data_IF_894546391893
#
_entry.id   IF_894546391893
#
_cell.length_a   1.000
_cell.length_b   1.000
_cell.length_c   1.000
_cell.angle_alpha   90.00
_cell.angle_beta   90.00
_cell.angle_gamma   90.00
#
_symmetry.space_group_name_H-M   'P 1'
#
loop_
_entity.id
_entity.type
_entity.pdbx_description
1 polymer ?
#
# COMPACT_ATOMS: atom_id res chain seq x y z
N UNK A 1 -38.53 40.27 78.59
CA UNK A 1 -39.98 41.06 78.40
C UNK A 1 -40.58 39.98 77.12
N UNK A 2 -41.68 39.52 77.44
CA UNK A 2 -42.38 38.53 76.33
C UNK A 2 -41.97 37.44 75.67
N UNK A 3 -42.60 36.22 75.76
CA UNK A 3 -42.87 34.77 74.83
C UNK A 3 -42.98 34.64 73.51
N UNK A 4 -43.08 33.75 72.99
CA UNK A 4 -43.60 32.23 72.14
C UNK A 4 -42.84 31.41 71.70
N UNK A 5 -42.59 30.34 71.88
CA UNK A 5 -43.89 29.08 71.71
C UNK A 5 -43.97 28.97 70.24
N UNK A 6 -44.04 27.60 69.19
CA UNK A 6 -44.20 26.25 69.81
C UNK A 6 -43.70 25.61 68.52
N UNK A 7 -43.60 24.41 68.47
CA UNK A 7 -43.40 23.00 67.72
C UNK A 7 -43.59 23.09 66.07
N UNK A 8 -42.67 22.21 65.38
CA UNK A 8 -43.27 20.80 64.46
C UNK A 8 -41.95 20.37 64.60
N UNK A 9 -42.75 18.78 64.37
CA UNK A 9 -42.02 17.20 64.83
C UNK A 9 -42.14 16.86 63.59
N UNK A 10 -41.37 15.64 63.43
CA UNK A 10 -41.40 14.20 62.52
C UNK A 10 -39.78 14.29 61.65
N UNK A 11 -39.17 13.48 61.98
CA UNK A 11 -39.17 11.78 62.12
C UNK A 11 -37.84 11.36 62.06
N UNK A 12 -37.21 9.97 62.50
CA UNK A 12 -36.16 9.42 62.27
C UNK A 12 -36.34 8.44 61.10
N UNK A 13 -34.60 7.87 61.00
CA UNK A 13 -34.46 6.71 60.05
C UNK A 13 -33.22 6.87 60.07
N UNK A 14 -32.45 6.06 61.13
CA UNK A 14 -31.20 5.52 60.95
C UNK A 14 -30.87 3.92 60.44
N UNK A 15 -30.18 4.01 58.90
CA UNK A 15 -29.99 2.18 58.72
C UNK A 15 -28.82 2.84 57.85
N UNK A 16 -27.85 1.28 58.54
CA UNK A 16 -26.64 1.22 58.10
C UNK A 16 -26.75 0.46 56.68
N UNK A 17 -25.38 1.23 56.37
CA UNK A 17 -24.95 0.08 54.66
C UNK A 17 -23.57 0.25 54.68
N UNK A 18 -23.52 -0.82 55.21
CA UNK A 18 -22.71 -1.65 54.37
C UNK A 18 -21.09 -1.15 53.49
N UNK A 19 -20.48 -0.88 53.78
CA UNK A 19 -19.09 -0.89 53.43
C UNK A 19 -18.96 -2.07 52.17
N UNK A 20 -19.41 -1.31 50.78
CA UNK A 20 -19.19 -2.37 49.56
C UNK A 20 -17.57 -1.98 49.30
N UNK A 21 -17.04 -3.14 48.67
CA UNK A 21 -15.99 -3.32 48.20
C UNK A 21 -16.12 -2.74 46.98
N UNK A 22 -15.18 -1.28 46.62
CA UNK A 22 -14.97 -0.87 45.10
C UNK A 22 -14.33 -1.78 44.52
N UNK A 23 -15.50 -2.06 43.45
CA UNK A 23 -15.12 -2.94 42.16
C UNK A 23 -14.19 -2.08 41.85
N UNK A 24 -13.35 -3.17 41.41
CA UNK A 24 -12.40 -2.14 40.98
C UNK A 24 -12.79 -2.29 39.03
N UNK A 25 -13.35 -1.01 38.49
CA UNK A 25 -13.32 -1.00 37.46
C UNK A 25 -12.35 -0.84 36.46
N UNK A 26 -12.45 -1.79 35.40
CA UNK A 26 -11.10 -1.66 34.80
C UNK A 26 -10.88 -0.58 33.99
N UNK A 27 -9.32 0.21 33.89
CA UNK A 27 -9.21 1.46 32.92
C UNK A 27 -9.00 1.03 31.46
N UNK A 28 -8.59 -0.33 31.10
CA UNK A 28 -8.16 -0.84 30.19
C UNK A 28 -8.28 -0.93 28.74
N UNK A 29 -10.13 -1.17 28.51
CA UNK A 29 -10.66 -1.83 27.27
C UNK A 29 -11.29 -0.40 26.23
N UNK A 30 -11.46 0.67 26.76
CA UNK A 30 -12.40 1.79 26.39
C UNK A 30 -10.68 3.11 26.01
N UNK A 31 -9.89 2.97 26.70
CA UNK A 31 -8.68 3.39 26.58
C UNK A 31 -7.92 2.90 25.28
N UNK A 32 -7.90 1.32 25.04
CA UNK A 32 -6.81 1.20 24.07
C UNK A 32 -7.97 1.24 22.48
N UNK A 33 -9.26 1.06 22.51
CA UNK A 33 -10.32 1.19 21.66
C UNK A 33 -9.88 2.40 20.80
N UNK A 34 -9.97 3.67 21.66
CA UNK A 34 -9.94 4.83 21.79
C UNK A 34 -8.75 5.61 20.94
N UNK A 35 -7.30 4.89 21.66
CA UNK A 35 -6.00 5.22 20.98
C UNK A 35 -6.20 4.79 19.84
N UNK A 36 -6.36 3.40 19.30
CA UNK A 36 -6.78 2.73 18.19
C UNK A 36 -7.65 3.50 17.06
N UNK A 37 -8.60 3.98 17.56
CA UNK A 37 -9.16 5.54 17.13
C UNK A 37 -8.30 6.71 16.92
N UNK A 38 -7.67 7.26 17.70
CA UNK A 38 -7.18 8.22 17.81
C UNK A 38 -6.19 8.03 16.43
N UNK A 39 -5.35 7.03 16.56
CA UNK A 39 -4.30 6.34 15.36
C UNK A 39 -4.99 6.20 13.96
N UNK A 40 -5.94 5.77 13.85
CA UNK A 40 -6.41 5.97 12.77
C UNK A 40 -6.45 7.25 12.22
N UNK A 41 -7.49 7.87 12.70
CA UNK A 41 -7.34 8.99 12.22
C UNK A 41 -6.09 10.22 12.44
N UNK A 42 -5.24 10.45 13.00
CA UNK A 42 -3.53 10.34 13.00
C UNK A 42 -3.05 9.89 11.25
N UNK A 43 -3.79 8.38 11.19
CA UNK A 43 -2.87 7.89 10.01
C UNK A 43 -3.29 8.74 8.65
N UNK A 44 -4.86 8.57 8.76
CA UNK A 44 -5.38 9.11 7.71
C UNK A 44 -5.01 11.03 7.58
N UNK A 45 -4.85 11.07 8.32
CA UNK A 45 -4.38 13.26 8.10
C UNK A 45 -3.05 12.79 8.05
N UNK A 46 -2.23 12.32 8.45
CA UNK A 46 -0.81 12.16 7.66
C UNK A 46 -0.45 11.87 5.77
N UNK A 47 -1.58 10.82 5.84
CA UNK A 47 -2.48 10.62 4.29
C UNK A 47 -2.00 11.32 3.36
N UNK A 48 -3.60 12.56 4.02
CA UNK A 48 -3.96 13.54 3.43
C UNK A 48 -3.00 14.28 3.54
N UNK A 49 -2.34 14.92 4.26
CA UNK A 49 -1.05 15.91 4.08
C UNK A 49 0.54 15.00 3.83
N UNK A 50 0.61 14.60 3.22
CA UNK A 50 1.67 13.67 2.49
C UNK A 50 2.93 14.65 2.29
N UNK A 51 3.92 14.59 2.33
CA UNK A 51 5.24 15.86 1.93
C UNK A 51 4.80 15.77 0.23
N UNK A 52 5.13 17.06 -0.41
CA UNK A 52 4.73 17.61 -1.56
C UNK A 52 6.08 17.98 -2.10
N UNK A 53 7.19 17.15 -1.40
CA UNK A 53 8.37 17.47 -2.48
C UNK A 53 9.02 16.13 -2.12
N UNK A 54 10.45 16.00 -2.97
CA UNK A 54 11.08 14.73 -3.37
C UNK A 54 11.53 14.66 -1.84
N UNK A 55 11.86 13.28 -1.58
CA UNK A 55 12.76 13.47 -0.02
C UNK A 55 12.23 12.14 0.70
N UNK A 56 12.79 11.83 2.03
CA UNK A 56 12.30 10.82 2.53
C UNK A 56 11.90 11.49 4.53
N UNK A 57 10.79 10.90 4.76
CA UNK A 57 9.80 11.70 5.96
C UNK A 57 9.31 10.47 6.81
N UNK A 58 9.11 10.77 8.31
CA UNK A 58 8.90 9.97 9.14
C UNK A 58 8.11 11.45 10.04
N UNK A 59 6.91 10.30 10.31
CA UNK A 59 6.14 10.86 11.88
C UNK A 59 5.89 9.57 12.61
N UNK A 60 5.55 10.13 14.06
CA UNK A 60 4.94 9.20 14.82
C UNK A 60 4.23 10.11 16.15
N UNK A 61 3.00 8.73 16.18
CA UNK A 61 1.69 9.41 16.75
C UNK A 61 1.97 9.67 18.32
N UNK A 62 1.81 10.96 18.93
CA UNK A 62 1.00 11.85 18.59
C UNK A 62 0.94 13.19 17.63
N UNK A 63 2.42 13.09 17.12
CA UNK A 63 2.55 14.01 16.68
C UNK A 63 1.86 14.30 15.05
N UNK A 64 1.19 15.32 14.64
CA UNK A 64 0.58 15.04 13.49
C UNK A 64 1.34 16.23 11.58
N UNK A 65 2.88 15.71 12.42
CA UNK A 65 3.78 16.42 11.66
C UNK A 65 4.44 15.40 10.60
N UNK A 66 4.82 15.70 9.49
CA UNK A 66 6.37 14.91 8.71
C UNK A 66 7.48 15.90 9.53
N UNK A 67 8.34 14.75 9.86
CA UNK A 67 10.24 15.16 9.60
C UNK A 67 10.88 14.82 8.46
N UNK A 68 11.80 15.28 8.29
CA UNK A 68 12.69 14.94 7.22
C UNK A 68 13.82 13.78 7.93
N UNK A 69 13.75 12.99 7.22
CA UNK A 69 14.66 11.71 7.93
C UNK A 69 15.98 11.09 6.68
N UNK A 70 16.57 10.48 6.78
CA UNK A 70 17.90 9.87 5.70
C UNK A 70 17.11 9.23 4.93
N UNK A 71 17.39 9.32 3.57
CA UNK A 71 16.63 8.50 2.74
C UNK A 71 18.21 7.57 2.63
N UNK A 72 17.68 6.03 1.56
CA UNK A 72 18.78 5.22 2.12
C UNK A 72 19.34 5.45 -0.18
N UNK A 73 20.28 4.94 -0.68
CA UNK A 73 20.13 4.73 -1.83
C UNK A 73 19.03 3.62 -2.30
N UNK A 74 18.69 4.17 -3.35
CA UNK A 74 17.87 2.96 -4.77
C UNK A 74 18.18 1.46 -4.13
N UNK A 75 16.88 0.90 -3.50
CA UNK A 75 17.17 -0.37 -3.41
C UNK A 75 17.43 -1.23 -5.06
N UNK A 76 18.58 -2.39 -4.65
CA UNK A 76 19.18 -2.85 -5.51
C UNK A 76 18.80 -4.60 -5.92
N UNK A 77 17.31 -4.53 -5.16
CA UNK A 77 16.31 -5.88 -5.19
C UNK A 77 16.05 -5.66 -6.88
N UNK A 78 16.18 -6.88 -8.03
CA UNK A 78 15.53 -6.66 -9.00
C UNK A 78 14.61 -7.28 -8.95
N UNK A 79 13.31 -6.38 -8.69
CA UNK A 79 11.95 -6.57 -8.81
C UNK A 79 11.65 -6.50 -10.46
N UNK A 80 10.13 -7.81 -10.60
CA UNK A 80 10.69 -8.36 -11.71
C UNK A 80 9.40 -7.08 -12.39
N UNK A 81 9.39 -6.90 -13.97
CA UNK A 81 8.71 -6.75 -14.89
C UNK A 81 7.27 -6.80 -14.05
N UNK A 82 6.70 -5.95 -15.26
CA UNK A 82 4.93 -6.64 -14.87
C UNK A 82 4.37 -8.04 -15.18
N UNK A 83 3.64 -8.64 -14.80
CA UNK A 83 3.02 -9.82 -15.56
C UNK A 83 2.41 -9.29 -16.97
N UNK A 84 3.17 -9.70 -17.95
CA UNK A 84 2.36 -8.40 -19.04
C UNK A 84 2.33 -9.69 -20.77
N UNK A 85 1.24 -9.60 -20.82
CA UNK A 85 1.34 -10.36 -22.89
C UNK A 85 1.71 -9.26 -23.68
N UNK A 86 2.79 -9.40 -24.70
CA UNK A 86 2.98 -8.86 -25.60
C UNK A 86 2.16 -9.41 -27.02
N UNK A 87 1.55 -8.53 -27.78
CA UNK A 87 0.36 -9.13 -28.47
C UNK A 87 1.13 -8.86 -29.96
N UNK A 88 0.80 -10.10 -30.81
CA UNK A 88 1.13 -9.76 -32.24
C UNK A 88 1.27 -8.28 -33.33
N UNK A 89 0.17 -7.26 -32.55
CA UNK A 89 0.42 -6.12 -33.02
C UNK A 89 1.39 -4.65 -32.28
N UNK A 90 2.14 -5.28 -31.25
CA UNK A 90 3.41 -5.20 -30.24
C UNK A 90 2.61 -4.43 -29.52
N UNK A 91 1.21 -4.56 -29.01
CA UNK A 91 0.44 -3.96 -27.44
C UNK A 91 0.91 -4.72 -26.66
N UNK A 92 0.92 -4.01 -25.45
CA UNK A 92 1.49 -5.03 -24.21
C UNK A 92 0.42 -4.56 -23.53
N UNK A 93 -0.24 -5.57 -22.90
CA UNK A 93 -1.07 -5.83 -21.55
C UNK A 93 -0.89 -6.68 -20.32
N UNK A 94 -1.19 -6.52 -19.23
CA UNK A 94 -1.38 -7.28 -18.41
C UNK A 94 -1.56 -8.47 -18.67
N UNK A 95 -1.16 -9.88 -18.11
CA UNK A 95 -1.19 -11.01 -18.47
C UNK A 95 -2.77 -11.92 -17.62
N UNK A 96 -3.58 -12.66 -18.50
CA UNK A 96 -4.73 -13.10 -18.11
C UNK A 96 -5.03 -14.71 -17.95
N UNK A 97 -4.00 -15.74 -17.50
CA UNK A 97 -3.63 -16.75 -17.95
C UNK A 97 -4.51 -17.26 -16.59
N UNK A 98 -4.66 -18.87 -16.35
CA UNK A 98 -5.44 -19.01 -15.06
C UNK A 98 -4.86 -20.58 -14.47
N UNK A 99 -4.28 -20.65 -13.91
CA UNK A 99 -3.68 -21.67 -12.73
C UNK A 99 -3.49 -21.04 -11.65
N UNK A 100 -4.29 -21.26 -10.72
CA UNK A 100 -4.30 -20.78 -9.34
C UNK A 100 -3.16 -20.80 -8.57
N UNK A 101 -2.53 -19.23 -8.25
CA UNK A 101 -1.67 -18.81 -7.37
C UNK A 101 -1.78 -17.33 -7.58
N UNK A 102 -1.45 -16.76 -6.41
CA UNK A 102 -2.60 -14.96 -6.13
C UNK A 102 -0.82 -14.80 -6.61
N UNK A 103 -1.07 -13.52 -7.70
CA UNK A 103 -0.19 -12.52 -8.27
C UNK A 103 0.00 -13.37 -9.88
N UNK A 104 1.64 -12.57 -10.45
CA UNK A 104 1.43 -13.74 -11.71
C UNK A 104 0.42 -13.17 -12.94
N UNK A 105 0.24 -12.01 -12.77
CA UNK A 105 -1.08 -11.78 -13.31
C UNK A 105 -2.99 -12.42 -12.62
N UNK A 106 -2.61 -13.08 -11.83
CA UNK A 106 -3.52 -13.48 -10.97
C UNK A 106 -3.82 -12.70 -9.65
N UNK A 107 -5.01 -11.56 -9.99
CA UNK A 107 -5.11 -10.86 -8.51
C UNK A 107 -6.44 -10.13 -9.10
N UNK A 108 -7.00 -9.31 -8.16
CA UNK A 108 -8.11 -8.43 -8.37
C UNK A 108 -7.62 -6.97 -8.65
N UNK A 109 -7.86 -5.99 -8.97
CA UNK A 109 -7.63 -4.98 -9.39
C UNK A 109 -8.94 -4.16 -9.27
N UNK A 110 -8.49 -2.85 -8.10
CA UNK A 110 -9.59 -1.69 -8.54
C UNK A 110 -9.53 -0.82 -9.27
N UNK A 111 -11.03 -0.47 -10.62
CA UNK A 111 -10.65 0.24 -11.44
C UNK A 111 -11.96 1.18 -11.55
N UNK A 112 -11.36 2.21 -11.50
CA UNK A 112 -11.98 3.52 -11.94
C UNK A 112 -12.24 3.64 -12.98
N UNK A 113 -13.39 4.91 -13.18
CA UNK A 113 -13.84 5.57 -15.09
C UNK A 113 -12.52 7.10 -14.68
N UNK A 114 -12.58 7.73 -13.47
CA UNK A 114 -11.47 8.84 -13.69
C UNK A 114 -10.42 8.15 -13.24
N UNK A 115 -8.52 9.28 -13.19
CA UNK A 115 -7.90 8.76 -12.52
C UNK A 115 -7.67 9.02 -11.53
N UNK A 116 -7.02 7.99 -10.84
CA UNK A 116 -6.94 7.56 -9.16
C UNK A 116 -5.55 9.02 -8.78
N UNK A 117 -6.34 9.60 -8.05
CA UNK A 117 -5.25 10.24 -7.48
C UNK A 117 -4.29 9.63 -6.13
N UNK A 118 -4.64 8.97 -5.25
CA UNK A 118 -4.16 7.94 -4.68
C UNK A 118 -4.83 7.12 -4.12
N UNK A 119 -4.16 5.42 -3.95
CA UNK A 119 -4.55 4.17 -3.31
C UNK A 119 -4.57 4.20 -1.71
N UNK A 120 -5.00 3.63 -1.45
CA UNK A 120 -4.76 2.54 -0.01
C UNK A 120 -5.31 1.10 0.06
N UNK A 121 -4.10 0.55 0.50
CA UNK A 121 -4.12 -0.91 0.83
C UNK A 121 -4.09 -1.16 2.29
N UNK A 122 -4.83 -2.16 2.75
CA UNK A 122 -4.87 -2.87 4.07
C UNK A 122 -5.35 -3.95 4.27
N UNK A 123 -5.09 -4.89 5.28
CA UNK A 123 -5.23 -6.37 5.28
C UNK A 123 -6.66 -6.50 6.56
N UNK A 124 -7.66 -5.88 6.48
CA UNK A 124 -9.08 -5.67 7.38
C UNK A 124 -8.99 -7.34 8.55
N UNK A 125 -8.41 -7.89 7.82
CA UNK A 125 -8.11 -9.43 9.07
C UNK A 125 -7.38 -10.19 8.11
N UNK A 126 -6.70 -10.77 9.10
CA UNK A 126 -5.29 -11.56 8.88
C UNK A 126 -5.71 -13.24 10.09
N UNK A 127 -5.48 -13.94 9.87
CA UNK A 127 -6.20 -15.12 10.68
C UNK A 127 -5.00 -16.61 10.06
N UNK A 128 -4.41 -17.51 11.20
CA UNK A 128 -4.06 -18.71 10.86
C UNK A 128 -2.43 -18.49 10.00
N UNK A 129 -2.28 -17.04 9.80
CA UNK A 129 -0.49 -16.91 9.30
C UNK A 129 0.13 -17.20 10.38
N UNK A 130 1.24 -18.00 10.36
CA UNK A 130 2.55 -18.19 11.36
C UNK A 130 2.91 -16.72 12.03
N UNK A 131 3.74 -17.25 12.80
CA UNK A 131 4.28 -16.15 13.63
C UNK A 131 5.85 -16.03 12.85
N UNK A 132 6.42 -16.83 12.39
CA UNK A 132 7.94 -16.68 11.59
C UNK A 132 8.59 -15.48 10.86
N UNK A 133 9.42 -15.20 10.75
CA UNK A 133 9.89 -14.19 10.02
C UNK A 133 10.14 -14.35 8.78
N UNK A 134 9.56 -14.49 7.82
CA UNK A 134 9.32 -14.58 6.38
C UNK A 134 9.65 -13.64 5.66
N UNK A 135 10.37 -13.15 4.70
CA UNK A 135 10.76 -12.39 3.52
C UNK A 135 9.47 -12.25 2.57
N UNK A 136 8.95 -11.10 2.64
CA UNK A 136 7.43 -10.47 2.08
C UNK A 136 8.04 -9.15 1.18
N UNK A 137 7.02 -9.01 0.02
CA UNK A 137 6.71 -7.94 -0.08
C UNK A 137 5.29 -7.00 0.07
N UNK A 138 4.63 -6.11 0.29
CA UNK A 138 3.59 -5.24 -0.15
C UNK A 138 3.78 -4.39 -1.54
N UNK A 139 2.75 -4.57 -2.32
CA UNK A 139 3.24 -3.52 -3.37
C UNK A 139 1.60 -3.25 -3.95
N UNK A 140 1.87 -1.82 -4.17
CA UNK A 140 0.50 -1.15 -4.81
C UNK A 140 1.14 -0.79 -6.27
N UNK A 141 0.28 -1.65 -7.00
CA UNK A 141 0.78 -1.73 -8.49
C UNK A 141 -0.44 -0.66 -9.37
N UNK A 142 0.01 0.36 -10.18
CA UNK A 142 -0.79 0.95 -11.18
C UNK A 142 -1.09 -0.11 -12.04
N UNK A 143 -1.96 0.45 -12.69
CA UNK A 143 -2.23 -0.31 -14.11
C UNK A 143 -1.08 0.49 -15.52
N UNK A 144 -0.67 -1.04 -16.43
CA UNK A 144 -0.01 -0.60 -17.61
C UNK A 144 -0.53 0.34 -18.33
N UNK A 145 -0.53 1.46 -19.02
CA UNK A 145 -1.10 1.93 -20.19
C UNK A 145 0.00 2.88 -20.97
N UNK A 146 -0.45 3.44 -21.93
CA UNK A 146 0.05 3.95 -22.68
C UNK A 146 0.20 5.79 -22.62
N UNK A 147 1.41 6.39 -22.24
CA UNK A 147 1.43 7.52 -21.42
C UNK A 147 2.22 8.55 -22.58
N UNK A 148 1.63 8.82 -23.57
CA UNK A 148 2.42 10.07 -24.47
C UNK A 148 2.80 10.97 -24.11
N UNK A 149 2.82 11.90 -22.54
CA UNK A 149 3.61 12.89 -22.35
C UNK A 149 4.98 12.46 -21.75
N UNK A 150 4.94 11.05 -21.29
CA UNK A 150 6.43 10.37 -20.82
C UNK A 150 7.07 9.69 -21.95
N UNK A 151 6.34 9.16 -23.11
CA UNK A 151 7.31 8.83 -24.26
C UNK A 151 7.90 9.82 -25.05
N UNK A 152 7.19 11.61 -25.16
CA UNK A 152 7.67 12.37 -25.63
C UNK A 152 8.63 12.98 -24.87
N UNK A 153 8.79 13.19 -23.30
CA UNK A 153 9.75 13.41 -22.63
C UNK A 153 10.98 12.64 -22.99
N UNK A 154 10.87 11.22 -23.28
CA UNK A 154 12.04 10.59 -22.95
C UNK A 154 12.66 10.34 -24.68
N UNK A 155 11.87 11.16 -25.72
CA UNK A 155 12.40 11.04 -27.16
C UNK A 155 11.49 10.31 -27.89
N UNK A 156 10.47 9.05 -27.22
CA UNK A 156 9.79 8.07 -27.92
C UNK A 156 8.90 8.26 -28.45
N UNK A 157 8.06 7.91 -29.82
CA UNK A 157 7.10 8.48 -30.39
C UNK A 157 6.13 7.68 -29.78
N UNK A 158 5.95 6.75 -28.89
CA UNK A 158 4.90 5.60 -28.29
C UNK A 158 5.70 4.94 -27.50
N UNK A 159 5.00 4.64 -25.81
CA UNK A 159 5.47 3.92 -24.98
C UNK A 159 4.55 3.31 -24.03
N UNK A 160 4.86 1.98 -23.33
CA UNK A 160 4.20 2.38 -22.31
C UNK A 160 4.58 2.50 -20.81
N UNK A 161 3.86 2.58 -20.12
CA UNK A 161 4.39 2.88 -18.84
C UNK A 161 3.74 2.67 -17.35
N UNK A 162 4.31 2.30 -16.33
CA UNK A 162 4.05 1.31 -15.34
C UNK A 162 4.44 1.96 -14.02
N UNK A 163 3.87 1.63 -12.42
CA UNK A 163 4.48 2.40 -11.45
C UNK A 163 4.32 1.90 -10.19
N UNK A 164 4.98 1.36 -9.56
CA UNK A 164 4.62 -0.01 -7.94
C UNK A 164 5.46 0.95 -7.20
N UNK A 165 4.84 0.80 -6.06
CA UNK A 165 5.01 1.14 -4.39
C UNK A 165 5.01 0.12 -3.80
N UNK A 166 6.26 0.45 -3.10
CA UNK A 166 7.11 -1.08 -2.14
C UNK A 166 6.89 -0.85 -1.04
N UNK A 167 6.52 -1.85 -0.22
CA UNK A 167 7.55 -2.32 0.97
C UNK A 167 7.76 -3.39 1.13
N UNK A 168 8.69 -3.52 1.09
CA UNK A 168 10.35 -5.14 1.36
C UNK A 168 10.59 -5.02 2.94
N UNK A 169 10.75 -6.46 2.78
CA UNK A 169 11.34 -6.90 4.26
C UNK A 169 13.19 -7.01 4.18
N UNK A 170 13.26 -7.13 2.62
CA UNK A 170 14.59 -6.66 2.27
C UNK A 170 14.94 -6.47 0.81
N UNK A 171 15.57 -5.06 0.85
CA UNK A 171 15.33 -4.36 -0.14
C UNK A 171 17.12 -4.27 -1.35
N UNK A 172 17.95 -5.10 -0.72
CA UNK A 172 19.22 -5.18 -1.56
C UNK A 172 19.35 -7.07 -1.34
N UNK A 173 18.45 -7.89 -0.78
CA UNK A 173 18.11 -9.19 -0.91
C UNK A 173 19.79 -9.58 -0.99
N UNK A 174 20.65 -9.15 0.22
CA UNK A 174 22.04 -9.72 0.07
C UNK A 174 21.91 -10.56 1.28
N UNK A 175 21.76 -11.69 1.63
CA UNK A 175 22.36 -12.65 3.03
C UNK A 175 22.77 -12.34 4.14
N UNK A 176 24.03 -11.26 3.63
CA UNK A 176 25.52 -10.93 4.69
C UNK A 176 24.94 -9.52 5.14
N UNK A 177 24.13 -9.00 4.74
CA UNK A 177 23.41 -7.67 5.42
C UNK A 177 22.64 -7.89 6.34
N UNK A 178 21.94 -9.09 6.14
CA UNK A 178 20.51 -9.14 6.63
C UNK A 178 19.74 -8.49 6.36
N UNK A 179 17.96 -8.64 6.91
CA UNK A 179 16.93 -8.31 6.41
C UNK A 179 17.50 -6.27 6.74
N UNK A 180 17.20 -6.01 5.02
CA UNK A 180 16.88 -4.08 5.45
C UNK A 180 15.61 -3.91 4.49
N UNK A 181 15.07 -3.80 5.43
CA UNK A 181 13.44 -3.43 5.31
C UNK A 181 13.22 -1.53 5.00
N UNK A 182 12.42 -1.63 3.46
CA UNK A 182 12.53 -0.62 3.12
C UNK A 182 11.06 0.02 2.21
N UNK A 183 10.86 0.86 2.10
CA UNK A 183 9.75 1.47 1.18
C UNK A 183 10.52 2.44 0.44
N UNK A 184 9.91 2.20 -1.40
CA UNK A 184 10.62 2.99 -2.30
C UNK A 184 9.46 2.96 -3.45
N UNK A 185 9.67 3.28 -4.36
CA UNK A 185 9.45 3.44 -5.84
C UNK A 185 9.59 3.27 -7.10
N UNK A 186 9.12 1.78 -7.64
CA UNK A 186 9.87 1.35 -9.15
C UNK A 186 8.98 2.09 -9.91
N UNK A 187 9.77 2.19 -11.20
CA UNK A 187 9.20 3.08 -12.38
C UNK A 187 9.66 2.26 -13.45
N UNK A 188 8.70 1.66 -14.15
CA UNK A 188 8.89 0.94 -15.37
C UNK A 188 8.98 1.90 -16.49
N UNK A 189 9.19 1.83 -17.90
CA UNK A 189 9.10 2.50 -19.45
C UNK A 189 9.05 1.11 -20.43
N UNK A 190 8.65 1.04 -21.27
CA UNK A 190 8.27 0.21 -22.24
C UNK A 190 8.36 0.57 -23.37
N UNK A 191 9.42 0.60 -24.39
CA UNK A 191 9.60 0.89 -25.93
C UNK A 191 8.83 0.10 -26.96
N UNK A 192 7.80 0.84 -27.53
CA UNK A 192 7.05 0.15 -28.50
C UNK A 192 8.04 -0.39 -29.49
N UNK A 193 8.91 0.20 -29.59
CA UNK A 193 9.99 -0.09 -31.38
C UNK A 193 10.87 -0.63 -30.99
N UNK A 194 11.54 -1.36 -31.28
CA UNK A 194 12.96 -1.86 -31.19
C UNK A 194 14.17 -1.19 -31.66
N UNK A 195 13.95 -0.68 -33.01
CA UNK A 195 14.50 0.53 -33.82
C UNK A 195 14.87 1.35 -33.07
N UNK A 196 13.84 1.87 -32.65
CA UNK A 196 13.94 3.31 -31.77
C UNK A 196 14.23 3.16 -30.37
N UNK A 197 14.19 2.05 -29.26
CA UNK A 197 14.82 1.39 -28.62
C UNK A 197 16.64 1.78 -28.69
N UNK A 198 16.90 0.82 -29.80
CA UNK A 198 18.39 0.53 -30.16
C UNK A 198 19.00 1.96 -30.40
N UNK A 199 18.15 2.81 -31.03
CA UNK A 199 18.53 4.55 -31.04
C UNK A 199 18.78 5.17 -30.08
N UNK A 200 17.75 5.49 -28.56
CA UNK A 200 17.48 6.45 -28.36
C UNK A 200 17.87 5.74 -26.75
N UNK A 201 17.59 4.23 -26.41
CA UNK A 201 18.22 4.14 -25.30
C UNK A 201 17.58 4.23 -24.37
N UNK A 202 17.82 3.85 -22.77
CA UNK A 202 17.47 4.38 -21.86
C UNK A 202 17.32 5.82 -21.04
N UNK A 203 16.87 6.47 -20.83
CA UNK A 203 17.03 7.57 -20.10
C UNK A 203 18.41 7.90 -19.11
N UNK A 204 18.65 8.73 -19.22
CA UNK A 204 20.02 8.92 -17.96
C UNK A 204 19.62 8.72 -16.63
N UNK A 205 20.18 7.19 -16.38
CA UNK A 205 20.42 7.09 -14.52
C UNK A 205 19.26 5.43 -14.47
N UNK A 206 18.65 5.23 -15.92
CA UNK A 206 17.94 4.11 -15.87
C UNK A 206 18.51 3.02 -16.40
N UNK A 207 18.03 1.86 -15.63
CA UNK A 207 18.72 0.65 -16.21
C UNK A 207 17.83 -0.10 -17.57
N UNK A 208 18.15 -0.75 -18.32
CA UNK A 208 17.98 -1.50 -19.58
C UNK A 208 17.52 -3.10 -19.34
N UNK A 209 16.32 -3.26 -19.54
CA UNK A 209 15.82 -4.46 -19.64
C UNK A 209 14.87 -4.55 -21.05
N UNK A 210 15.74 -6.06 -21.62
CA UNK A 210 15.30 -6.29 -22.87
C UNK A 210 15.29 -8.12 -22.56
N UNK A 211 14.17 -8.33 -23.59
CA UNK A 211 13.64 -9.62 -23.49
C UNK A 211 13.42 -10.10 -25.09
N UNK A 212 13.29 -11.34 -25.55
CA UNK A 212 12.99 -11.98 -26.59
C UNK A 212 11.69 -11.04 -27.35
N UNK A 213 10.66 -10.47 -26.83
CA UNK A 213 9.55 -9.70 -27.08
C UNK A 213 9.33 -8.28 -26.32
N UNK A 214 10.21 -7.47 -25.64
CA UNK A 214 10.39 -6.55 -25.52
C UNK A 214 11.32 -5.58 -25.20
N UNK A 215 11.56 -4.01 -25.21
CA UNK A 215 12.40 -3.67 -24.68
C UNK A 215 11.87 -2.83 -23.42
N UNK A 216 12.06 -2.77 -22.18
CA UNK A 216 12.07 -1.91 -21.38
C UNK A 216 13.33 -1.06 -20.65
N UNK A 217 12.80 -0.32 -19.57
CA UNK A 217 13.93 0.87 -18.76
C UNK A 217 13.11 0.57 -17.62
N UNK A 218 13.65 0.41 -16.52
CA UNK A 218 13.50 0.35 -15.06
C UNK A 218 14.67 1.15 -14.03
N UNK A 219 13.77 2.07 -13.36
CA UNK A 219 14.61 2.79 -12.07
C UNK A 219 13.85 2.79 -10.59
N UNK A 220 14.42 2.72 -9.48
CA UNK A 220 14.20 3.07 -8.31
C UNK A 220 14.73 4.77 -7.60
N UNK A 221 13.19 4.92 -7.44
CA UNK A 221 13.53 6.04 -6.31
C UNK A 221 14.85 5.77 -5.53
N UNK A 222 15.11 6.63 -4.47
CA UNK A 222 15.54 6.67 -2.97
C UNK A 222 15.05 5.77 -1.93
N UNK A 223 15.06 5.39 -1.11
CA UNK A 223 13.87 4.24 -0.29
C UNK A 223 14.04 5.26 0.90
N UNK A 224 13.28 4.88 1.84
CA UNK A 224 14.00 4.83 3.52
C UNK A 224 13.66 3.56 3.97
N UNK A 225 14.51 3.69 5.15
CA UNK A 225 14.45 2.41 5.84
C UNK A 225 13.10 2.33 7.06
N UNK A 226 12.48 1.43 7.08
CA UNK A 226 11.40 0.91 8.11
C UNK A 226 11.54 0.06 8.86
N UNK A 227 10.74 -0.49 9.92
CA UNK A 227 10.86 -1.57 10.49
C UNK A 227 10.40 -2.91 9.72
N UNK A 228 10.85 -3.99 10.02
CA UNK A 228 10.58 -5.49 9.70
C UNK A 228 9.36 -5.68 10.62
N UNK A 229 8.58 -5.72 9.93
CA UNK A 229 7.40 -6.68 10.42
C UNK A 229 7.01 -7.79 10.04
N UNK A 230 6.78 -8.72 10.64
CA UNK A 230 6.42 -10.11 10.62
C UNK A 230 5.56 -10.28 10.27
N UNK A 231 4.83 -11.29 9.28
CA UNK A 231 3.97 -11.72 8.29
C UNK A 231 2.64 -11.73 8.92
N UNK A 232 2.43 -12.33 10.38
CA UNK A 232 1.69 -12.09 11.33
C UNK A 232 0.93 -10.71 11.97
N UNK A 233 1.69 -9.89 11.75
CA UNK A 233 1.35 -8.09 11.78
C UNK A 233 0.87 -7.73 10.75
N UNK A 234 0.55 -7.97 9.85
CA UNK A 234 0.47 -7.04 8.23
C UNK A 234 -0.93 -6.86 8.32
N UNK A 235 -1.99 -7.02 9.00
CA UNK A 235 -2.60 -6.42 9.28
C UNK A 235 -2.80 -5.03 10.66
N UNK A 236 -1.84 -4.84 10.73
CA UNK A 236 -1.65 -3.76 11.45
C UNK A 236 -0.35 -2.63 10.53
N UNK A 237 -0.12 -2.95 9.14
CA UNK A 237 0.09 -2.14 8.06
C UNK A 237 -0.90 -0.98 7.59
N UNK A 238 -0.67 0.02 7.41
CA UNK A 238 -1.44 0.80 6.54
C UNK A 238 -0.25 0.97 5.33
N UNK A 239 -0.85 0.80 4.18
CA UNK A 239 -0.18 1.39 3.07
C UNK A 239 -0.47 2.30 2.00
N UNK A 240 -0.21 3.25 1.42
CA UNK A 240 -0.83 4.21 0.71
C UNK A 240 0.34 4.95 -0.70
N UNK A 241 -0.27 5.20 -1.66
CA UNK A 241 0.57 5.74 -2.92
C UNK A 241 -0.40 6.84 -3.38
N UNK A 242 -0.04 7.72 -3.82
CA UNK A 242 -0.33 8.94 -4.62
C UNK A 242 0.55 9.43 -5.67
N UNK A 243 0.09 9.72 -6.63
CA UNK A 243 0.16 10.89 -8.37
C UNK A 243 0.18 12.05 -8.37
N UNK A 244 0.38 13.11 -7.91
CA UNK A 244 0.20 14.21 -8.22
C UNK A 244 0.64 15.22 -9.30
N UNK A 245 -0.06 15.63 -10.46
CA UNK A 245 0.16 16.49 -11.59
C UNK A 245 1.22 17.44 -11.08
N UNK A 246 2.59 17.70 -11.78
CA UNK A 246 3.59 19.01 -11.51
C UNK A 246 3.99 18.94 -9.89
N UNK A 247 3.58 17.51 -9.11
CA UNK A 247 4.17 17.65 -7.20
C UNK A 247 5.18 16.19 -7.82
N UNK A 248 4.68 15.21 -6.66
CA UNK A 248 5.47 14.36 -6.58
C UNK A 248 4.63 12.53 -5.98
N UNK A 249 4.96 11.78 -7.01
CA UNK A 249 4.93 10.35 -6.81
C UNK A 249 5.10 9.93 -5.42
N UNK A 250 4.43 10.04 -4.41
CA UNK A 250 4.48 9.75 -2.84
C UNK A 250 3.89 7.94 -2.49
N UNK A 251 5.13 7.11 -1.67
CA UNK A 251 4.68 6.05 -1.17
C UNK A 251 4.53 6.71 0.36
N UNK A 252 3.67 5.76 1.42
CA UNK A 252 3.64 5.93 2.74
C UNK A 252 3.16 4.71 3.28
N UNK A 253 3.94 4.42 4.85
CA UNK A 253 3.89 3.18 4.90
C UNK A 253 3.51 3.22 6.19
N UNK A 254 2.60 3.19 7.33
CA UNK A 254 2.22 3.35 8.86
C UNK A 254 2.16 1.76 9.47
N UNK A 255 2.64 1.84 10.59
CA UNK A 255 2.68 0.81 10.86
C UNK A 255 3.01 1.09 13.00
N UNK A 256 1.34 0.76 14.09
CA UNK A 256 1.85 1.39 15.27
C UNK A 256 1.92 2.35 15.94
N UNK A 257 1.65 3.30 15.06
CA UNK A 257 1.97 4.44 15.74
C UNK A 257 3.47 5.48 14.35
N UNK A 258 3.39 4.98 14.06
CA UNK A 258 5.14 4.86 13.31
C UNK A 258 4.71 5.24 11.98
N UNK A 259 4.68 6.20 10.82
CA UNK A 259 4.80 6.38 9.81
C UNK A 259 6.07 6.52 9.49
N UNK A 260 6.00 6.54 7.83
CA UNK A 260 7.66 6.90 6.73
C UNK A 260 6.62 6.82 5.77
N UNK A 261 7.47 8.04 4.90
CA UNK A 261 6.94 8.10 3.71
C UNK A 261 8.34 8.44 2.69
N UNK A 262 8.17 8.10 0.66
CA UNK A 262 9.09 8.55 0.37
C UNK A 262 8.12 8.87 -1.15
N UNK A 263 9.28 10.07 -1.60
CA UNK A 263 8.67 11.00 -3.20
C UNK A 263 9.98 11.07 -3.79
N UNK A 264 9.49 10.94 -5.16
CA UNK A 264 10.23 11.07 -6.06
C UNK A 264 9.14 12.27 -7.14
N UNK A 265 10.40 12.86 -7.83
CA UNK A 265 9.24 13.96 -8.74
C UNK A 265 8.33 13.19 -9.95
N UNK A 266 7.24 13.90 -10.01
CA UNK A 266 5.68 13.29 -10.78
C UNK A 266 6.03 13.23 -11.92
N UNK A 267 7.61 14.06 -12.63
CA UNK A 267 7.86 13.69 -13.93
C UNK A 267 8.35 12.68 -14.08
N UNK A 268 9.05 12.07 -13.59
CA UNK A 268 9.41 10.47 -13.48
C UNK A 268 8.71 9.51 -14.34
N UNK A 269 7.58 9.58 -14.53
CA UNK A 269 6.93 8.91 -15.33
C UNK A 269 5.30 9.52 -15.54
N UNK A 270 4.84 10.91 -14.88
CA UNK A 270 3.74 11.39 -15.72
C UNK A 270 2.57 10.23 -14.99
N UNK A 271 2.56 9.71 -14.36
CA UNK A 271 1.97 8.22 -13.98
C UNK A 271 0.15 8.51 -13.30
N UNK A 272 0.44 10.17 -12.66
CA UNK A 272 -1.13 10.80 -12.86
C UNK A 272 -1.77 11.18 -14.02
N UNK A 273 -1.33 10.64 -15.23
CA UNK A 273 -1.64 11.30 -16.76
C UNK A 273 -2.38 9.81 -17.22
N UNK A 274 -2.70 8.71 -16.38
CA UNK A 274 -2.75 7.38 -16.83
C UNK A 274 -3.40 6.33 -15.61
N UNK A 275 -2.93 6.87 -14.61
CA UNK A 275 -3.53 5.92 -13.23
C UNK A 275 -4.98 5.68 -13.32
N UNK A 276 -5.61 4.51 -13.33
CA UNK A 276 -6.81 4.08 -13.63
C UNK A 276 -7.30 2.54 -12.64
N UNK A 277 -6.18 2.39 -12.50
CA UNK A 277 -6.28 0.98 -11.97
C UNK A 277 -5.42 0.67 -10.88
N UNK A 278 -5.83 0.06 -10.02
CA UNK A 278 -4.49 -0.08 -8.57
C UNK A 278 -4.64 -1.74 -8.13
N UNK A 279 -3.66 -2.60 -8.23
CA UNK A 279 -3.41 -3.36 -7.42
C UNK A 279 -2.84 -3.35 -5.98
N UNK A 280 -3.51 -4.19 -5.18
CA UNK A 280 -3.00 -4.11 -3.34
C UNK A 280 -2.81 -5.48 -3.16
N UNK A 281 -1.57 -5.95 -2.57
CA UNK A 281 -1.63 -7.30 -1.79
C UNK A 281 0.05 -7.63 -1.54
N UNK A 282 0.13 -9.22 -0.88
CA UNK A 282 1.29 -9.38 -0.23
C UNK A 282 1.90 -10.15 -1.52
N UNK A 283 2.97 -10.37 -1.47
CA UNK A 283 3.92 -11.49 -2.13
C UNK A 283 5.33 -11.52 -2.22
N UNK A 284 5.96 -12.53 -2.27
CA UNK A 284 7.58 -12.97 -2.26
C UNK A 284 8.65 -11.68 -2.40
N UNK A 285 9.23 -11.91 -1.85
CA UNK A 285 10.17 -10.47 -1.77
C UNK A 285 11.23 -10.57 -2.90
N UNK A 286 10.76 -10.24 -4.16
CA UNK A 286 11.47 -9.86 -5.58
C UNK A 286 11.96 -11.11 -6.48
N UNK A 287 12.60 -10.80 -7.39
CA UNK A 287 12.68 -12.33 -8.21
C UNK A 287 13.05 -13.35 -8.46
N UNK A 288 14.09 -13.17 -7.41
CA UNK A 288 14.63 -14.73 -7.00
C UNK A 288 13.86 -14.98 -5.92
N UNK A 289 13.22 -14.83 -5.36
CA UNK A 289 12.35 -15.18 -4.16
C UNK A 289 10.37 -14.92 -4.47
N UNK A 290 10.16 -15.28 -6.01
CA UNK A 290 8.90 -14.09 -5.91
C UNK A 290 7.69 -14.49 -5.44
N UNK A 291 7.81 -16.23 -5.11
CA UNK A 291 7.01 -16.76 -4.13
C UNK A 291 6.81 -16.63 -2.65
N UNK A 292 5.68 -16.39 -2.05
CA UNK A 292 5.83 -15.65 -0.67
C UNK A 292 4.95 -17.19 -0.07
N UNK A 293 5.50 -18.41 0.47
CA UNK A 293 4.43 -19.58 1.26
C UNK A 293 3.96 -18.60 3.00
N UNK A 294 2.96 -18.88 2.97
CA UNK A 294 2.15 -18.62 3.68
C UNK A 294 1.62 -20.01 4.27
N UNK A 295 1.93 -20.66 5.65
CA UNK A 295 1.78 -21.72 6.13
C UNK A 295 -0.20 -22.07 5.69
N UNK A 296 -0.42 -23.86 5.75
CA UNK A 296 -1.88 -24.28 5.59
C UNK A 296 -2.98 -23.44 6.75
N UNK A 297 -3.91 -23.06 6.70
CA UNK A 297 -4.91 -22.31 7.00
C UNK A 297 -5.01 -21.15 7.29
N UNK A 298 -3.77 -20.35 6.52
CA UNK A 298 -3.86 -18.95 6.57
C UNK A 298 -5.42 -18.21 5.48
N UNK A 299 -5.52 -17.28 6.26
CA UNK A 299 -6.80 -16.44 5.69
C UNK A 299 -6.84 -15.12 5.80
N UNK A 300 -6.43 -14.30 4.70
CA UNK A 300 -6.17 -12.98 4.42
C UNK A 300 -7.45 -12.18 3.72
N UNK A 301 -8.21 -11.22 4.08
CA UNK A 301 -8.84 -10.09 3.96
C UNK A 301 -7.92 -8.81 3.42
N UNK A 302 -8.35 -8.66 1.76
CA UNK A 302 -7.49 -7.58 1.09
C UNK A 302 -8.65 -6.35 1.23
N UNK A 303 -8.02 -5.27 1.40
CA UNK A 303 -8.46 -4.14 0.59
C UNK A 303 -8.01 -3.17 0.40
N UNK A 304 -8.53 -2.70 -0.98
CA UNK A 304 -7.77 -1.87 -2.12
C UNK A 304 -8.94 -0.30 -2.05
N UNK A 305 -8.42 0.91 -1.19
CA UNK A 305 -9.25 1.84 -1.34
C UNK A 305 -8.62 2.49 -2.48
N UNK A 306 -9.45 3.57 -3.10
CA UNK A 306 -9.13 4.33 -4.46
C UNK A 306 -9.87 6.05 -4.21
N UNK A 307 -9.13 6.92 -4.19
CA UNK A 307 -10.01 8.46 -4.86
C UNK A 307 -9.35 8.36 -6.27
N UNK A 308 -10.81 8.95 -6.33
CA UNK A 308 -10.63 9.07 -8.15
C UNK A 308 -11.35 10.43 -8.13
N UNK A 309 -11.73 11.22 -6.79
CA UNK A 309 -12.24 12.57 -7.16
C UNK A 309 -13.85 12.52 -7.00
N UNK A 310 -14.11 10.70 -6.56
CA UNK A 310 -15.88 10.62 -6.78
C UNK A 310 -16.38 9.45 -5.87
N UNK A 311 -17.24 9.55 -4.91
CA UNK A 311 -17.75 7.96 -3.97
C UNK A 311 -18.32 7.26 -4.79
N UNK A 312 -18.32 6.69 -6.03
CA UNK A 312 -18.85 5.88 -7.06
C UNK A 312 -18.12 4.50 -6.71
N UNK A 313 -18.78 3.73 -6.34
CA UNK A 313 -17.38 2.12 -6.49
C UNK A 313 -16.49 2.09 -7.45
N UNK A 314 -15.64 1.57 -7.06
CA UNK A 314 -14.75 1.02 -8.14
C UNK A 314 -15.61 -0.45 -8.69
N UNK A 315 -15.00 -0.35 -9.85
CA UNK A 315 -15.24 -2.13 -10.63
C UNK A 315 -14.29 -2.84 -9.97
N UNK A 316 -14.50 -4.22 -9.40
CA UNK A 316 -13.94 -5.71 -9.12
C UNK A 316 -12.99 -5.93 -10.70
N UNK A 317 -11.66 -5.55 -10.62
CA UNK A 317 -11.30 -6.29 -12.12
C UNK A 317 -10.81 -7.65 -11.68
N UNK A 318 -11.26 -9.29 -12.22
CA UNK A 318 -10.07 -9.98 -11.65
C UNK A 318 -11.11 -11.56 -12.00
N UNK A 319 -10.55 -12.51 -11.70
CA UNK A 319 -9.01 -12.99 -10.85
C UNK A 319 -7.57 -12.66 -11.74
N UNK A 320 -7.78 -12.67 -13.01
CA UNK A 320 -7.14 -12.29 -13.67
C UNK A 320 -6.56 -10.99 -14.23
N UNK A 321 -6.37 -10.41 -13.35
CA UNK A 321 -5.91 -8.76 -13.66
C UNK A 321 -4.89 -8.15 -13.16
N UNK A 322 -4.04 -8.69 -12.33
CA UNK A 322 -2.89 -8.50 -11.35
C UNK A 322 -1.79 -7.81 -12.57
N UNK A 323 -1.04 -7.07 -11.83
CA UNK A 323 0.31 -6.50 -12.52
C UNK A 323 1.36 -7.29 -12.21
N UNK A 324 1.53 -7.57 -10.80
CA UNK A 324 2.90 -8.03 -10.57
C UNK A 324 3.40 -9.64 -11.21
N UNK A 325 4.55 -9.82 -11.11
CA UNK A 325 4.86 -11.31 -11.37
C UNK A 325 5.26 -11.90 -10.00
N UNK A 326 5.70 -11.15 -8.90
CA UNK A 326 5.52 -11.70 -7.53
C UNK A 326 4.14 -12.38 -6.92
N UNK A 327 4.83 -13.64 -6.11
CA UNK A 327 3.13 -13.99 -5.89
C UNK A 327 3.14 -14.48 -4.18
N UNK A 328 1.59 -14.85 -4.08
CA UNK A 328 1.87 -16.51 -3.12
C UNK A 328 1.05 -17.22 -3.05
N UNK A 329 1.36 -18.24 -2.02
CA UNK A 329 0.60 -19.68 -2.44
C UNK A 329 -1.08 -19.60 -1.97
N UNK A 330 -1.85 -18.44 -1.90
CA UNK A 330 -3.30 -18.43 -1.55
C UNK A 330 -3.90 -18.67 -2.81
N UNK A 331 -5.03 -18.96 -2.20
CA UNK A 331 -6.14 -18.79 -3.54
C UNK A 331 -7.50 -17.46 -3.48
N UNK A 332 -7.61 -16.98 -4.11
CA UNK A 332 -8.24 -15.99 -4.15
C UNK A 332 -9.90 -16.35 -3.90
N UNK A 333 -10.78 -15.80 -3.36
CA UNK A 333 -12.09 -15.47 -2.89
C UNK A 333 -12.86 -14.80 -4.08
N UNK A 334 -13.74 -14.18 -2.84
CA UNK A 334 -14.88 -13.08 -4.08
C UNK A 334 -14.64 -11.87 -3.54
N UNK A 335 -14.53 -11.21 -5.01
CA UNK A 335 -14.53 -9.68 -5.15
C UNK A 335 -15.38 -8.99 -4.61
N UNK A 336 -15.69 -7.69 -3.68
CA UNK A 336 -16.72 -6.94 -3.67
C UNK A 336 -16.58 -5.49 -4.09
N UNK A 337 -17.26 -4.80 -4.26
CA UNK A 337 -16.62 -3.39 -4.42
C UNK A 337 -18.03 -2.70 -3.53
N UNK A 338 -17.61 -0.94 -3.12
CA UNK A 338 -17.83 -0.79 -2.40
C UNK A 338 -18.09 1.06 -2.48
N UNK A 339 -18.86 1.75 -2.85
CA UNK A 339 -18.90 3.72 -2.92
C UNK A 339 -18.39 4.34 -1.43
N UNK A 340 -18.90 5.39 -1.65
CA UNK A 340 -18.95 6.21 -0.26
C UNK A 340 -18.01 6.99 0.00
N UNK A 341 -17.41 7.21 0.88
CA UNK A 341 -16.76 8.20 1.27
C UNK A 341 -15.10 7.75 0.97
N UNK A 342 -15.19 6.08 1.07
CA UNK A 342 -13.87 6.08 0.95
C UNK A 342 -13.74 4.57 0.18
N UNK A 343 -14.48 5.00 -1.49
CA UNK A 343 -14.79 4.11 -2.31
C UNK A 343 -13.32 2.88 -2.76
N UNK A 344 -13.96 1.74 -2.49
CA UNK A 344 -12.78 0.48 -2.74
C UNK A 344 -13.64 -1.16 -3.02
N UNK A 345 -12.80 -1.57 -3.35
CA UNK A 345 -12.83 -3.30 -3.47
C UNK A 345 -12.28 -4.05 -2.13
N UNK A 346 -13.01 -5.03 -1.96
CA UNK A 346 -12.58 -6.10 -0.79
C UNK A 346 -12.47 -7.45 -1.38
N UNK A 347 -11.43 -8.26 -1.11
CA UNK A 347 -11.44 -9.57 -1.58
C UNK A 347 -10.82 -10.70 -0.73
N UNK A 348 -10.97 -12.07 -0.38
CA UNK A 348 -10.81 -12.74 0.05
C UNK A 348 -9.18 -13.45 0.28
N UNK A 349 -8.43 -14.14 0.71
CA UNK A 349 -7.39 -14.97 0.05
C UNK A 349 -7.28 -16.35 1.08
N UNK A 350 -7.02 -17.52 0.89
CA UNK A 350 -6.88 -19.16 1.66
C UNK A 350 -5.88 -19.54 1.27
N UNK A 351 -5.37 -20.81 2.19
CA UNK A 351 -4.80 -22.00 2.10
C UNK A 351 -5.23 -23.27 2.61
#
# INVERSE_FOLDING_TARGET
MKKFGLKYVLGACIIGSVVGAAAAAQPSATDAAGRAAAMSAWEETLRQDAPAMEGCFRSSFPDNGWKATGCTPSPKLPLMPPAITVNKDGNITARKDGTLTVGNGVDYVAATRKLIHSTSGTFPSVTGVGTDVVDYSLQINTNLDRNPVTCAQFGYSSCWNWQQFFYTTDSDGDPINGRTPAIFIENWFYADNAAEFDAIGCPPGWNSYSTSTYNACYSNSIGVIVPLVPVSQIGKIKMSASATAGGVDTVTFSINGRAYSVSQNADTLNINRIWRRSEFNIFGNGSYHPLLYLNSGSHITVKVAVNDGTSNAPKCLGPNAGYTVEQNNLTLGSCTAAGGASPSITFTESN
#
